data_IF_832653201629
#
_entry.id   IF_832653201629
#
_cell.length_a   1.000
_cell.length_b   1.000
_cell.length_c   1.000
_cell.angle_alpha   90.00
_cell.angle_beta   90.00
_cell.angle_gamma   90.00
#
_symmetry.space_group_name_H-M   'P 1'
#
loop_
_entity.id
_entity.type
_entity.pdbx_description
1 polymer ?
#
# COMPACT_ATOMS: atom_id res chain seq x y z
N UNK A 1 -9.32 4.81 7.79
CA UNK A 1 -7.99 3.67 7.04
C UNK A 1 -8.01 3.05 5.87
N UNK A 2 -6.74 3.16 5.24
CA UNK A 2 -6.90 2.48 3.97
C UNK A 2 -6.10 1.28 4.11
N UNK A 3 -6.54 -0.12 4.22
CA UNK A 3 -6.44 -1.08 4.52
C UNK A 3 -6.72 -2.65 3.71
N UNK A 4 -5.68 -3.33 4.00
CA UNK A 4 -6.06 -4.66 3.30
C UNK A 4 -5.42 -5.86 4.67
N UNK A 5 -6.71 -6.70 4.66
CA UNK A 5 -6.76 -7.50 5.74
C UNK A 5 -7.27 -8.87 5.41
N UNK A 6 -6.76 -9.81 5.81
CA UNK A 6 -7.68 -10.97 6.00
C UNK A 6 -7.88 -11.59 7.16
N UNK A 7 -9.04 -12.39 7.10
CA UNK A 7 -9.09 -13.38 8.02
C UNK A 7 -9.65 -15.04 7.76
N UNK A 8 -8.67 -15.85 8.28
CA UNK A 8 -8.60 -16.98 8.10
C UNK A 8 -8.59 -17.77 9.34
N UNK A 9 -9.72 -19.07 9.31
CA UNK A 9 -9.73 -20.23 10.34
C UNK A 9 -9.29 -21.18 9.33
N UNK A 10 -7.89 -21.96 10.29
CA UNK A 10 -7.62 -23.32 9.87
C UNK A 10 -7.40 -23.73 11.25
N UNK A 11 -7.89 -25.77 10.67
CA UNK A 11 -7.89 -26.45 11.58
C UNK A 11 -6.26 -27.14 12.14
N UNK A 12 -6.17 -28.64 12.70
CA UNK A 12 -4.70 -29.08 12.98
C UNK A 12 -4.00 -29.52 11.31
N UNK A 13 -4.91 -29.49 10.25
CA UNK A 13 -3.98 -29.77 9.09
C UNK A 13 -3.07 -28.69 8.76
N UNK A 14 -3.27 -27.15 9.32
CA UNK A 14 -2.22 -26.21 8.90
C UNK A 14 -2.55 -25.52 7.94
N UNK A 15 -1.69 -24.64 6.63
CA UNK A 15 -1.81 -24.25 5.86
C UNK A 15 -1.24 -22.75 5.70
N UNK A 16 -1.82 -21.95 4.89
CA UNK A 16 -1.19 -20.71 4.61
C UNK A 16 -2.43 -19.45 5.05
N UNK A 17 -1.69 -18.39 5.14
CA UNK A 17 -2.69 -17.42 5.15
C UNK A 17 -2.16 -16.07 4.24
N UNK A 18 -2.77 -15.64 3.04
CA UNK A 18 -1.74 -14.74 1.83
C UNK A 18 -2.55 -13.28 2.22
N UNK A 19 -1.99 -12.12 2.14
CA UNK A 19 -2.72 -10.95 2.07
C UNK A 19 -3.38 -10.70 0.76
N UNK A 20 -4.08 -10.50 0.43
CA UNK A 20 -4.56 -10.16 -1.01
C UNK A 20 -4.11 -9.30 -2.00
N UNK A 21 -3.38 -9.82 -3.09
CA UNK A 21 -2.72 -8.97 -4.16
C UNK A 21 -1.90 -8.56 -4.04
N UNK A 22 -0.67 -9.13 -2.19
CA UNK A 22 0.57 -8.93 -2.08
C UNK A 22 1.30 -10.37 -1.92
N UNK A 23 2.88 -9.92 -2.04
CA UNK A 23 3.85 -10.70 -1.38
C UNK A 23 3.99 -11.36 -0.50
N UNK A 24 2.66 -11.58 1.00
CA UNK A 24 2.53 -11.76 2.36
C UNK A 24 2.09 -12.84 2.61
N UNK A 25 2.84 -13.75 2.97
CA UNK A 25 1.78 -14.54 3.56
C UNK A 25 2.50 -15.16 4.85
N UNK A 26 1.80 -15.93 5.60
CA UNK A 26 1.86 -16.87 6.68
C UNK A 26 1.72 -17.96 6.37
N UNK A 27 2.47 -19.08 6.82
CA UNK A 27 2.49 -20.86 6.62
C UNK A 27 2.21 -20.97 8.03
N UNK A 28 1.31 -21.79 8.25
CA UNK A 28 1.01 -22.90 9.85
C UNK A 28 1.42 -24.24 9.27
N UNK A 29 2.32 -24.66 10.07
CA UNK A 29 2.28 -26.06 10.20
C UNK A 29 1.20 -27.10 10.39
N UNK A 30 1.75 -28.30 10.00
CA UNK A 30 0.17 -29.49 10.10
C UNK A 30 0.76 -29.16 11.61
N UNK A 31 -0.36 -29.89 12.45
CA UNK A 31 -0.60 -30.20 14.48
C UNK A 31 -0.15 -28.80 14.89
N UNK A 32 -0.18 -27.43 14.32
CA UNK A 32 -0.10 -26.16 15.43
C UNK A 32 -0.74 -26.20 16.17
N UNK A 33 -2.25 -26.71 15.90
CA UNK A 33 -3.38 -26.89 17.33
C UNK A 33 -3.56 -28.25 17.39
N UNK A 34 -4.07 -28.21 18.23
CA UNK A 34 -4.51 -29.94 18.59
C UNK A 34 -5.62 -30.01 17.34
N UNK A 35 -6.00 -31.73 17.30
CA UNK A 35 -6.75 -32.05 16.59
C UNK A 35 -8.39 -31.47 17.54
N UNK A 36 -9.27 -31.26 16.52
CA UNK A 36 -10.36 -30.87 16.63
C UNK A 36 -10.39 -28.98 17.40
N UNK A 37 -9.36 -28.43 17.45
CA UNK A 37 -9.22 -26.97 17.33
C UNK A 37 -9.34 -26.22 16.42
N UNK A 38 -9.03 -24.99 16.27
CA UNK A 38 -8.95 -24.24 15.17
C UNK A 38 -7.95 -23.34 15.60
N UNK A 39 -7.37 -22.48 14.65
CA UNK A 39 -6.44 -21.17 14.77
C UNK A 39 -7.06 -20.27 13.79
N UNK A 40 -7.62 -18.77 14.42
CA UNK A 40 -7.83 -17.83 13.83
C UNK A 40 -6.80 -17.10 13.44
N UNK A 41 -6.65 -16.28 12.19
CA UNK A 41 -5.50 -15.61 11.90
C UNK A 41 -5.99 -14.20 11.47
N UNK A 42 -5.58 -13.34 11.96
CA UNK A 42 -6.51 -11.98 11.12
C UNK A 42 -4.84 -11.59 10.92
N UNK A 43 -4.62 -11.16 9.59
CA UNK A 43 -3.55 -10.87 8.99
C UNK A 43 -3.73 -8.93 8.25
N UNK A 44 -3.43 -8.12 8.94
CA UNK A 44 -3.67 -6.85 8.48
C UNK A 44 -2.54 -5.86 7.98
N UNK A 45 -2.09 -5.08 6.97
CA UNK A 45 -1.53 -4.10 6.66
C UNK A 45 -1.48 -2.86 6.56
N UNK A 46 -0.82 -2.33 7.59
CA UNK A 46 -0.76 -0.83 8.16
C UNK A 46 -0.03 0.15 7.07
N UNK A 47 -0.36 0.98 5.98
CA UNK A 47 0.65 1.58 5.23
C UNK A 47 1.44 2.79 6.03
N UNK A 48 0.83 3.39 7.30
CA UNK A 48 1.21 4.18 7.71
C UNK A 48 2.17 4.04 8.95
N UNK A 49 3.43 3.59 8.71
CA UNK A 49 4.48 3.28 10.06
C UNK A 49 4.75 4.10 11.00
N UNK A 50 4.91 3.73 11.96
CA UNK A 50 4.74 4.20 13.31
C UNK A 50 6.87 5.11 12.91
N UNK A 51 6.44 6.73 13.06
CA UNK A 51 7.57 7.83 12.72
C UNK A 51 9.26 6.88 12.95
N UNK A 52 9.28 6.49 14.53
CA UNK A 52 10.33 5.84 14.81
C UNK A 52 11.46 4.94 13.61
N UNK A 53 10.77 4.03 13.22
CA UNK A 53 11.01 3.34 12.21
C UNK A 53 11.69 4.02 10.78
N UNK A 54 11.59 5.14 10.77
CA UNK A 54 12.03 5.91 9.60
C UNK A 54 13.00 7.21 10.13
N UNK A 55 14.81 7.33 9.92
CA UNK A 55 15.22 7.74 10.56
C UNK A 55 16.55 7.40 9.41
N UNK A 56 17.94 8.56 10.09
CA UNK A 56 18.87 8.39 9.63
C UNK A 56 19.50 6.75 9.38
N UNK A 57 19.33 5.78 10.27
CA UNK A 57 19.87 5.06 10.71
C UNK A 57 18.86 3.68 10.06
N UNK A 58 17.59 3.57 9.54
CA UNK A 58 16.84 2.74 9.78
C UNK A 58 15.56 3.56 8.67
N UNK A 59 14.96 2.43 7.66
CA UNK A 59 13.98 2.87 7.32
C UNK A 59 12.91 1.40 6.88
N UNK A 60 11.76 1.51 7.08
CA UNK A 60 10.93 0.93 6.36
C UNK A 60 10.65 0.28 4.92
N UNK A 61 11.06 -0.90 4.73
CA UNK A 61 10.41 -2.23 3.64
C UNK A 61 9.67 -2.70 3.51
N UNK A 62 8.90 -2.64 4.18
CA UNK A 62 7.68 -3.31 4.01
C UNK A 62 6.65 -1.95 5.06
N UNK A 63 4.90 -2.68 4.75
CA UNK A 63 3.91 -2.16 5.50
C UNK A 63 4.26 -2.83 6.58
N UNK A 64 3.62 -2.21 8.02
CA UNK A 64 3.47 -2.86 9.48
C UNK A 64 2.33 -3.53 9.56
N UNK A 65 2.69 -5.12 9.86
CA UNK A 65 1.99 -6.48 9.79
C UNK A 65 1.22 -6.43 10.95
N UNK A 66 -0.08 -6.05 10.93
CA UNK A 66 -0.73 -6.59 12.68
C UNK A 66 -0.96 -7.87 12.09
N UNK A 67 -0.70 -8.85 13.22
CA UNK A 67 -0.87 -10.08 13.56
C UNK A 67 -2.08 -10.40 14.60
N UNK A 68 -3.26 -11.30 13.95
CA UNK A 68 -3.93 -11.50 15.64
C UNK A 68 -4.29 -12.93 15.43
N UNK A 69 -4.22 -13.73 16.74
CA UNK A 69 -4.24 -14.93 17.01
C UNK A 69 -5.68 -14.96 18.03
N UNK A 70 -6.17 -16.09 17.56
CA UNK A 70 -7.15 -16.23 18.41
C UNK A 70 -6.81 -17.63 19.37
N UNK A 71 -6.12 -18.48 19.37
CA UNK A 71 -6.10 -19.42 20.11
C UNK A 71 -4.25 -19.65 20.69
N UNK A 72 -3.92 -19.68 21.80
CA UNK A 72 -2.48 -19.61 22.40
C UNK A 72 -1.95 -20.70 22.72
N UNK A 73 -3.06 -21.65 23.12
CA UNK A 73 -2.51 -23.48 22.97
C UNK A 73 -1.88 -23.78 21.76
N UNK A 74 -0.49 -23.30 21.19
CA UNK A 74 -0.01 -23.99 19.86
C UNK A 74 0.99 -24.49 20.24
N UNK A 75 1.43 -25.68 19.09
CA UNK A 75 2.68 -26.16 19.74
C UNK A 75 3.85 -25.98 18.32
N UNK A 76 3.14 -25.54 17.89
CA UNK A 76 4.80 -24.73 16.70
C UNK A 76 4.76 -23.71 16.12
N UNK A 77 5.76 -23.10 15.77
CA UNK A 77 6.42 -21.63 15.39
C UNK A 77 5.48 -21.33 14.38
N UNK A 78 4.76 -19.86 13.88
CA UNK A 78 4.66 -19.83 12.53
C UNK A 78 5.06 -18.87 11.30
N UNK A 79 5.68 -19.18 10.36
CA UNK A 79 6.32 -19.11 9.37
C UNK A 79 5.85 -17.84 8.15
N UNK A 80 6.69 -16.49 8.88
CA UNK A 80 6.23 -15.24 8.16
C UNK A 80 6.64 -15.08 6.89
N UNK A 81 6.42 -14.37 5.68
CA UNK A 81 6.95 -14.19 4.48
C UNK A 81 6.77 -13.09 3.93
N UNK A 82 7.50 -11.93 3.43
CA UNK A 82 7.62 -10.72 3.14
C UNK A 82 8.36 -10.65 2.07
N UNK A 83 8.21 -10.30 0.73
CA UNK A 83 8.79 -9.42 -0.18
C UNK A 83 8.93 -8.07 0.23
N UNK A 84 10.25 -7.58 0.84
CA UNK A 84 11.06 -6.10 0.67
C UNK A 84 11.09 -5.51 -0.30
N UNK A 85 10.70 -3.75 0.32
CA UNK A 85 10.47 -3.44 -1.10
C UNK A 85 11.82 -2.24 -1.32
N UNK A 86 13.05 -2.89 -1.40
CA UNK A 86 14.34 -2.58 -1.37
C UNK A 86 15.48 -3.69 -1.82
N UNK A 87 16.36 -3.05 -2.42
CA UNK A 87 17.83 -3.73 -3.13
C UNK A 87 19.03 -3.26 -2.09
N UNK A 88 20.14 -3.53 -1.81
CA UNK A 88 20.94 -3.29 -1.04
C UNK A 88 21.79 -2.92 -1.87
N UNK A 89 22.53 -2.37 -2.13
CA UNK A 89 23.79 -1.81 -2.85
C UNK A 89 24.94 -2.54 -2.71
N UNK A 90 25.04 -3.18 -4.32
CA UNK A 90 26.60 -3.91 -3.87
C UNK A 90 28.24 -2.90 -4.05
N UNK A 91 28.13 -2.11 -3.31
CA UNK A 91 29.42 -1.42 -2.71
C UNK A 91 29.99 -2.45 -2.44
N UNK A 92 31.74 -2.72 -2.86
CA UNK A 92 32.74 -3.17 -2.30
C UNK A 92 33.32 -2.85 -1.98
N UNK A 93 33.45 -1.55 -1.28
CA UNK A 93 33.89 -0.90 -0.51
C UNK A 93 33.16 -0.84 1.17
N UNK A 94 31.73 -1.06 1.55
CA UNK A 94 31.55 -1.28 2.27
C UNK A 94 30.96 -3.14 3.15
N UNK A 95 31.80 -3.11 3.92
CA UNK A 95 31.53 -4.27 5.39
C UNK A 95 30.58 -3.19 6.17
N UNK A 96 30.33 -2.10 5.94
CA UNK A 96 29.68 -1.09 6.42
C UNK A 96 27.87 -1.85 6.36
N UNK A 97 27.62 -2.84 7.59
CA UNK A 97 26.49 -2.78 7.86
C UNK A 97 25.02 -2.60 7.99
N UNK A 98 24.86 -2.35 6.72
CA UNK A 98 23.39 -2.34 6.30
C UNK A 98 22.67 -3.76 6.01
N UNK A 99 21.74 -4.22 6.39
CA UNK A 99 21.06 -5.30 6.26
C UNK A 99 19.45 -5.21 6.43
N UNK A 100 18.63 -5.72 6.13
CA UNK A 100 17.43 -6.07 6.42
C UNK A 100 16.94 -7.08 7.16
N UNK A 101 16.14 -6.31 8.53
CA UNK A 101 16.07 -6.91 9.27
C UNK A 101 14.63 -7.06 9.74
N UNK A 102 14.15 -7.72 10.50
CA UNK A 102 12.33 -7.87 10.92
C UNK A 102 12.34 -7.77 12.16
N UNK A 103 11.24 -6.72 12.49
CA UNK A 103 11.54 -5.88 14.12
C UNK A 103 9.69 -6.22 13.79
N UNK A 104 9.54 -6.12 15.37
CA UNK A 104 8.33 -6.96 16.45
C UNK A 104 8.34 -5.51 17.47
N UNK A 105 6.65 -5.36 17.49
CA UNK A 105 6.06 -5.14 18.86
C UNK A 105 5.02 -5.48 19.34
N UNK A 106 4.49 -5.30 20.62
CA UNK A 106 3.03 -5.87 21.13
C UNK A 106 2.32 -4.49 21.09
N UNK A 107 2.78 -3.41 20.63
CA UNK A 107 1.79 -2.22 20.56
C UNK A 107 2.31 -1.65 18.82
N UNK A 108 1.25 -1.36 18.89
CA UNK A 108 1.11 -0.55 17.01
C UNK A 108 2.23 0.33 17.43
N UNK A 109 2.49 0.97 17.85
CA UNK A 109 3.56 2.39 18.39
C UNK A 109 4.45 1.97 18.69
N UNK A 110 4.97 0.91 18.84
CA UNK A 110 6.79 0.55 19.65
C UNK A 110 6.15 0.28 21.07
N UNK A 111 7.61 -0.34 21.80
CA UNK A 111 8.83 -0.08 20.97
C UNK A 111 9.06 -1.41 20.62
N UNK A 112 9.51 -1.36 19.15
CA UNK A 112 9.49 -2.22 18.00
C UNK A 112 11.67 -3.06 18.38
N UNK A 113 11.35 -4.45 18.55
CA UNK A 113 12.75 -4.69 18.92
C UNK A 113 12.56 -6.30 17.71
N UNK A 114 14.12 -6.50 17.68
CA UNK A 114 14.96 -7.08 17.01
C UNK A 114 14.23 -8.62 17.01
N UNK A 115 13.47 -9.25 15.85
CA UNK A 115 13.40 -10.37 16.24
C UNK A 115 14.77 -11.23 15.22
N UNK A 116 14.92 -12.67 16.38
CA UNK A 116 15.68 -13.22 16.22
C UNK A 116 15.58 -14.19 14.83
N UNK A 117 16.43 -15.15 14.34
CA UNK A 117 16.22 -15.68 12.83
C UNK A 117 15.41 -15.36 11.82
N UNK A 118 15.92 -14.31 11.04
CA UNK A 118 15.60 -13.92 10.13
C UNK A 118 16.17 -14.20 9.00
N UNK A 119 15.56 -15.45 7.80
CA UNK A 119 16.25 -14.98 6.25
C UNK A 119 16.18 -14.59 5.73
N UNK A 120 17.05 -14.08 4.82
CA UNK A 120 17.02 -12.82 3.63
C UNK A 120 17.37 -13.82 2.62
N UNK A 121 16.52 -14.02 1.28
CA UNK A 121 17.23 -14.46 0.23
C UNK A 121 15.79 -13.57 -1.05
N UNK A 122 17.37 -13.27 -1.51
CA UNK A 122 16.84 -12.24 -3.16
C UNK A 122 16.15 -10.86 -2.08
N UNK A 123 14.73 -10.85 -2.41
CA UNK A 123 14.23 -9.48 -1.62
C UNK A 123 13.02 -10.13 -0.89
N UNK A 124 13.03 -11.40 -0.49
CA UNK A 124 12.41 -12.40 0.40
C UNK A 124 12.47 -12.51 1.58
N UNK A 125 12.12 -11.90 2.61
CA UNK A 125 12.78 -12.38 4.26
C UNK A 125 11.50 -13.02 4.67
N UNK A 126 11.63 -14.02 5.15
CA UNK A 126 11.00 -15.51 5.77
C UNK A 126 11.81 -15.43 7.37
N UNK A 127 10.61 -15.51 8.23
CA UNK A 127 11.29 -15.46 10.05
C UNK A 127 9.97 -16.05 10.46
N UNK A 128 10.51 -16.94 11.48
CA UNK A 128 9.90 -17.78 12.58
C UNK A 128 9.28 -16.88 13.49
N UNK A 129 7.81 -16.74 13.95
CA UNK A 129 7.39 -16.75 14.94
C UNK A 129 7.33 -17.32 15.90
N UNK A 130 7.76 -17.45 17.36
CA UNK A 130 8.30 -18.51 18.03
C UNK A 130 7.40 -17.81 19.53
N UNK A 131 7.36 -17.08 19.82
CA UNK A 131 7.33 -16.20 20.90
C UNK A 131 5.74 -15.55 20.34
N UNK A 132 4.77 -16.44 19.82
CA UNK A 132 3.39 -15.71 19.88
C UNK A 132 2.79 -14.93 20.90
N UNK A 133 1.61 -13.94 20.10
CA UNK A 133 0.61 -13.35 21.01
C UNK A 133 -0.22 -13.14 20.42
N UNK A 134 -1.08 -12.93 21.20
CA UNK A 134 -2.90 -12.95 21.09
C UNK A 134 -2.79 -11.49 19.45
N UNK A 135 -2.03 -10.58 19.90
CA UNK A 135 -1.43 -9.47 18.65
C UNK A 135 -0.18 -8.86 18.57
N UNK A 136 0.53 -8.92 17.74
CA UNK A 136 1.81 -8.69 16.96
C UNK A 136 1.59 -7.67 15.91
N UNK A 137 2.68 -7.09 16.13
CA UNK A 137 3.19 -6.20 14.79
C UNK A 137 4.15 -6.38 14.49
N UNK A 138 4.60 -6.40 13.09
CA UNK A 138 6.10 -6.93 12.61
C UNK A 138 5.93 -6.30 11.00
N UNK A 139 7.58 -5.78 10.99
CA UNK A 139 7.72 -4.77 9.87
C UNK A 139 9.41 -5.29 9.36
N UNK A 140 9.78 -5.30 8.08
CA UNK A 140 10.79 -5.22 7.98
C UNK A 140 11.26 -4.05 7.64
N UNK A 141 12.87 -3.88 8.10
CA UNK A 141 13.51 -2.61 7.62
C UNK A 141 14.70 -3.18 7.35
N UNK A 142 15.06 -2.08 6.66
CA UNK A 142 16.54 -1.87 5.99
C UNK A 142 17.48 -0.80 7.03
N UNK A 143 18.51 -1.36 7.87
CA UNK A 143 19.17 -0.99 9.29
C UNK A 143 20.49 -0.83 8.95
N UNK A 144 20.85 0.38 9.27
CA UNK A 144 22.73 0.05 8.94
C UNK A 144 22.72 0.47 10.25
N UNK A 145 24.08 -0.35 10.80
CA UNK A 145 24.90 -0.63 12.24
C UNK A 145 25.62 0.78 12.42
N UNK A 146 26.65 0.71 11.82
CA UNK A 146 27.77 1.80 11.61
C UNK A 146 27.74 2.88 10.60
N UNK A 147 26.39 4.03 10.85
CA UNK A 147 26.77 4.86 9.94
C UNK A 147 27.64 5.90 11.00
N UNK A 148 28.37 6.22 10.15
CA UNK A 148 29.10 8.03 10.30
C UNK A 148 28.17 9.40 9.45
N UNK A 149 27.74 9.83 11.06
CA UNK A 149 27.02 11.33 9.85
C UNK A 149 27.83 12.12 9.06
N UNK A 150 27.71 12.56 7.73
CA UNK A 150 25.89 12.78 7.47
C UNK A 150 25.39 11.73 7.03
N UNK A 151 25.88 10.30 6.92
CA UNK A 151 25.61 9.16 6.12
C UNK A 151 24.44 8.88 6.43
N UNK A 152 23.21 8.70 5.20
CA UNK A 152 21.65 7.53 5.93
C UNK A 152 21.83 6.75 5.06
N UNK A 153 21.08 5.60 5.59
CA UNK A 153 21.00 3.92 5.45
C UNK A 153 20.59 4.32 3.44
N UNK A 154 19.75 5.41 3.10
CA UNK A 154 19.72 5.57 1.74
C UNK A 154 20.44 5.25 0.87
N UNK A 155 21.88 5.83 1.30
CA UNK A 155 22.82 5.90 0.48
C UNK A 155 23.66 4.41 -0.13
N UNK A 156 22.90 3.29 0.93
CA UNK A 156 23.06 2.01 1.01
C UNK A 156 22.28 1.07 -0.06
N UNK A 157 21.31 1.78 -0.50
CA UNK A 157 19.93 1.15 -0.63
C UNK A 157 19.58 1.76 -2.07
N UNK A 158 18.38 1.12 -3.25
CA UNK A 158 17.85 0.90 -3.75
C UNK A 158 16.46 1.11 -3.10
N UNK A 159 15.61 2.08 -2.76
CA UNK A 159 14.03 1.92 -2.31
C UNK A 159 13.21 2.01 -3.56
N UNK A 160 12.55 0.58 -3.78
CA UNK A 160 10.91 0.58 -4.62
C UNK A 160 9.76 1.20 -4.06
N UNK A 161 9.63 2.60 -4.30
CA UNK A 161 8.70 2.94 -4.37
C UNK A 161 7.36 2.75 -5.16
N UNK A 162 5.71 2.68 -4.96
CA UNK A 162 5.03 2.38 -5.73
C UNK A 162 3.83 3.30 -5.73
N UNK A 163 3.42 3.73 -7.05
CA UNK A 163 2.64 4.98 -7.12
C UNK A 163 1.29 3.97 -7.68
N UNK A 164 0.17 4.44 -6.88
CA UNK A 164 -0.97 3.63 -7.37
C UNK A 164 -1.99 5.11 -7.71
N UNK A 165 -2.96 5.60 -8.91
CA UNK A 165 -4.08 5.52 -9.13
C UNK A 165 -5.29 5.31 -8.64
N UNK A 166 -5.87 6.09 -8.03
CA UNK A 166 -7.16 5.82 -7.57
C UNK A 166 -7.83 6.83 -8.36
N UNK A 167 -9.34 6.16 -8.40
CA UNK A 167 -10.69 6.99 -9.09
C UNK A 167 -11.57 6.24 -8.85
N UNK A 168 -13.16 7.02 -9.22
CA UNK A 168 -14.31 6.71 -9.25
C UNK A 168 -14.63 4.95 -9.54
N UNK A 169 -15.32 4.04 -9.21
CA UNK A 169 -15.79 3.18 -10.27
C UNK A 169 -16.17 3.30 -11.24
N UNK A 170 -17.15 4.61 -11.96
CA UNK A 170 -17.77 5.20 -13.05
C UNK A 170 -17.27 6.17 -12.97
N UNK A 171 -16.86 6.76 -14.61
CA UNK A 171 -16.10 8.04 -14.32
C UNK A 171 -17.69 9.25 -14.62
N UNK A 172 -17.04 10.47 -14.16
CA UNK A 172 -18.73 11.52 -14.44
C UNK A 172 -17.96 12.70 -14.99
N UNK A 173 -18.76 13.78 -15.21
CA UNK A 173 -18.45 14.62 -15.52
C UNK A 173 -17.48 15.89 -15.04
N UNK A 174 -18.14 15.15 -13.63
CA UNK A 174 -17.01 16.23 -12.64
C UNK A 174 -16.68 14.93 -11.51
N UNK A 175 -15.02 14.49 -11.31
CA UNK A 175 -14.67 13.95 -10.54
C UNK A 175 -13.38 13.90 -9.97
N UNK A 176 -13.11 13.44 -8.76
CA UNK A 176 -11.84 13.04 -8.52
C UNK A 176 -10.62 12.14 -8.38
N UNK A 177 -9.56 12.11 -9.44
CA UNK A 177 -8.53 10.49 -8.89
C UNK A 177 -7.52 11.27 -8.22
N UNK A 178 -7.33 9.78 -7.53
CA UNK A 178 -6.04 10.43 -6.19
C UNK A 178 -4.94 9.18 -6.71
N UNK A 179 -3.74 10.28 -6.79
CA UNK A 179 -2.20 9.50 -6.77
C UNK A 179 -1.75 9.08 -5.42
N UNK A 180 -1.59 8.02 -5.24
CA UNK A 180 -1.40 7.76 -4.07
C UNK A 180 0.42 7.11 -3.91
N UNK A 181 1.30 7.53 -3.20
CA UNK A 181 2.68 7.03 -3.51
C UNK A 181 3.15 6.14 -1.99
N UNK A 182 3.33 4.93 -2.05
CA UNK A 182 3.71 3.74 -0.51
C UNK A 182 5.18 3.70 -1.06
N UNK A 183 5.67 3.65 0.28
CA UNK A 183 7.34 2.79 0.05
C UNK A 183 6.79 1.46 0.06
N UNK A 184 6.31 0.87 -0.28
CA UNK A 184 6.12 -0.80 -0.56
C UNK A 184 5.51 -1.42 -1.40
N UNK A 185 4.97 -2.72 -2.11
CA UNK A 185 4.19 -2.87 -3.13
C UNK A 185 2.72 -2.83 -2.36
N UNK A 186 2.45 -3.28 -1.22
CA UNK A 186 1.42 -3.42 -0.72
C UNK A 186 0.48 -1.79 -1.10
N UNK A 187 -0.25 -2.27 -2.18
CA UNK A 187 -1.64 -1.01 -2.87
C UNK A 187 -2.92 -1.47 -2.39
N UNK A 188 -3.98 -0.83 -1.49
CA UNK A 188 -5.05 -1.40 -1.38
C UNK A 188 -6.01 -1.11 -2.50
N UNK A 189 -6.61 -2.06 -2.68
CA UNK A 189 -7.68 -1.99 -3.74
C UNK A 189 -8.42 -0.97 -3.91
N UNK A 190 -9.07 -0.30 -2.66
CA UNK A 190 -9.81 0.57 -2.42
C UNK A 190 -9.02 1.91 -1.60
N UNK A 191 -9.61 3.25 -1.64
CA UNK A 191 -9.14 4.24 -1.25
C UNK A 191 -10.49 4.73 -0.77
N UNK A 192 -10.30 5.26 0.77
CA UNK A 192 -11.30 5.93 1.35
C UNK A 192 -10.84 7.72 1.57
N UNK A 193 -11.27 8.14 1.05
CA UNK A 193 -10.69 9.77 1.14
C UNK A 193 -11.65 10.56 1.43
N UNK A 194 -11.51 10.85 3.03
CA UNK A 194 -12.02 12.17 3.81
C UNK A 194 -11.58 13.43 2.67
N UNK A 195 -12.15 14.01 2.29
CA UNK A 195 -12.05 15.58 1.52
C UNK A 195 -10.95 15.98 2.83
N UNK A 196 -9.85 15.95 1.74
CA UNK A 196 -8.30 16.83 2.67
C UNK A 196 -8.30 18.12 1.80
N UNK A 197 -9.17 18.90 2.40
CA UNK A 197 -9.46 20.46 1.66
C UNK A 197 -10.29 21.26 2.28
N UNK A 198 -9.91 21.98 2.68
CA UNK A 198 -11.11 22.95 3.44
C UNK A 198 -12.34 23.55 2.38
N UNK A 199 -13.49 22.64 2.44
CA UNK A 199 -14.76 23.47 2.15
C UNK A 199 -15.70 22.27 3.18
N UNK A 200 -16.11 23.05 4.05
CA UNK A 200 -17.27 22.92 4.66
C UNK A 200 -18.12 21.54 4.23
N UNK A 201 -18.99 20.65 5.08
CA UNK A 201 -20.12 19.95 5.32
C UNK A 201 -20.97 18.81 4.64
N UNK A 202 -21.17 18.06 5.21
CA UNK A 202 -21.78 17.18 4.58
C UNK A 202 -21.85 15.71 4.03
N UNK A 203 -20.26 15.62 2.88
CA UNK A 203 -20.40 14.61 2.04
C UNK A 203 -19.66 13.43 2.38
N UNK A 204 -20.67 12.25 2.53
CA UNK A 204 -20.21 11.27 2.76
C UNK A 204 -18.94 10.36 2.02
N UNK A 205 -17.65 9.90 3.10
CA UNK A 205 -16.47 9.48 2.42
C UNK A 205 -16.36 8.60 1.23
N UNK A 206 -16.49 8.90 0.04
CA UNK A 206 -16.05 8.52 -1.50
C UNK A 206 -15.12 7.67 -1.16
N UNK A 207 -15.69 6.24 -1.63
CA UNK A 207 -14.91 4.99 -2.37
C UNK A 207 -14.24 5.06 -3.69
N UNK A 208 -12.83 5.14 -3.52
CA UNK A 208 -12.15 4.84 -4.36
C UNK A 208 -11.60 3.97 -4.94
N UNK A 209 -11.57 3.14 -6.13
CA UNK A 209 -10.66 2.04 -6.56
C UNK A 209 -9.28 2.58 -7.23
N UNK A 210 -8.44 1.11 -7.03
CA UNK A 210 -7.52 1.33 -7.73
C UNK A 210 -7.77 1.04 -8.78
N UNK A 211 -7.41 2.05 -10.25
CA UNK A 211 -7.29 2.09 -11.44
C UNK A 211 -6.14 1.04 -12.24
N UNK A 212 -5.33 1.34 -11.33
CA UNK A 212 -3.51 0.96 -11.67
C UNK A 212 -2.23 1.19 -11.06
N UNK A 213 -1.73 0.37 -10.74
CA UNK A 213 0.21 0.76 -10.07
C UNK A 213 0.91 0.76 -10.47
N UNK A 214 2.35 1.27 -10.42
CA UNK A 214 4.04 1.22 -10.88
C UNK A 214 4.81 1.19 -9.80
N UNK A 215 5.45 0.12 -9.41
CA UNK A 215 6.69 0.35 -8.88
C UNK A 215 7.82 1.08 -9.82
N UNK A 216 8.87 1.55 -8.83
CA UNK A 216 9.91 2.42 -9.73
C UNK A 216 11.20 2.47 -8.66
N UNK A 217 12.24 2.56 -8.43
CA UNK A 217 13.22 2.37 -7.73
C UNK A 217 13.78 4.18 -6.97
N UNK A 218 13.21 4.55 -6.36
CA UNK A 218 13.97 5.38 -5.81
C UNK A 218 15.78 5.60 -5.14
N UNK A 219 16.76 6.02 -5.67
CA UNK A 219 18.05 5.77 -5.61
C UNK A 219 17.80 6.94 -4.13
N UNK A 220 17.50 7.91 -3.38
CA UNK A 220 17.58 8.38 -2.29
C UNK A 220 16.55 9.47 -2.33
N UNK A 221 16.34 9.73 -0.45
CA UNK A 221 14.51 10.31 -0.44
C UNK A 221 14.83 12.32 -1.00
N UNK A 222 14.38 12.27 -2.34
CA UNK A 222 13.82 13.33 -2.80
C UNK A 222 12.95 14.33 -3.12
N UNK A 223 12.92 15.15 -3.38
CA UNK A 223 11.21 15.75 -4.24
C UNK A 223 11.09 15.40 -5.44
N UNK A 224 9.65 14.50 -5.33
CA UNK A 224 9.06 14.17 -6.86
C UNK A 224 7.84 14.92 -6.96
N UNK A 225 7.70 15.12 -8.30
CA UNK A 225 6.65 15.93 -9.22
C UNK A 225 5.76 14.66 -9.71
N UNK A 226 4.42 14.57 -9.51
CA UNK A 226 3.53 13.59 -10.04
C UNK A 226 2.76 14.51 -11.00
N UNK A 227 2.53 13.98 -12.31
CA UNK A 227 2.04 15.07 -13.17
C UNK A 227 0.64 13.61 -13.94
N UNK A 228 -0.12 14.15 -14.26
CA UNK A 228 -1.61 13.69 -14.73
C UNK A 228 -2.11 14.12 -16.38
N UNK A 229 -1.75 12.95 -17.05
CA UNK A 229 -2.05 13.40 -18.43
C UNK A 229 -3.47 12.89 -18.84
N UNK A 230 -4.65 13.48 -19.58
CA UNK A 230 -5.42 13.24 -20.36
C UNK A 230 -4.94 12.47 -21.90
N UNK A 231 -5.08 11.87 -22.28
CA UNK A 231 -4.88 11.66 -24.15
C UNK A 231 -6.30 12.20 -24.96
N UNK A 232 -7.50 12.56 -23.93
CA UNK A 232 -8.38 13.03 -24.48
C UNK A 232 -8.54 14.66 -24.14
N UNK A 233 -8.49 14.88 -25.02
CA UNK A 233 -9.40 16.63 -24.96
C UNK A 233 -10.39 17.13 -24.67
N UNK A 234 -11.12 16.26 -24.34
CA UNK A 234 -12.46 16.27 -23.77
C UNK A 234 -12.55 16.54 -22.04
N UNK A 235 -11.51 15.87 -21.63
CA UNK A 235 -11.17 15.62 -20.29
C UNK A 235 -9.81 16.83 -19.80
N UNK A 236 -10.14 17.12 -19.01
CA UNK A 236 -9.05 18.63 -18.34
C UNK A 236 -9.12 18.16 -17.02
N UNK A 237 -7.50 17.76 -16.74
CA UNK A 237 -7.07 17.22 -15.38
C UNK A 237 -6.40 18.57 -14.56
N UNK A 238 -6.88 19.32 -13.77
CA UNK A 238 -6.53 20.35 -12.55
C UNK A 238 -5.26 20.27 -11.93
N UNK A 239 -4.28 20.84 -12.39
CA UNK A 239 -2.79 21.00 -12.22
C UNK A 239 -2.23 19.38 -13.34
N UNK A 240 -3.12 19.19 -14.12
CA UNK A 240 -2.03 17.76 -14.97
C UNK A 240 -0.85 18.37 -15.18
N UNK A 241 -0.30 19.34 -16.21
CA UNK A 241 0.94 19.56 -16.44
C UNK A 241 1.93 20.36 -15.71
N UNK A 242 1.54 20.89 -14.25
CA UNK A 242 1.96 21.45 -13.66
C UNK A 242 3.02 20.58 -12.58
N UNK A 243 1.65 19.66 -12.62
CA UNK A 243 2.38 18.55 -11.47
C UNK A 243 1.95 18.75 -9.91
N UNK A 244 1.97 18.14 -8.93
CA UNK A 244 2.11 17.96 -7.71
C UNK A 244 3.43 17.54 -7.07
N UNK A 245 3.78 17.87 -5.67
CA UNK A 245 4.57 17.71 -5.03
C UNK A 245 4.74 17.22 -3.67
N UNK A 246 5.53 16.40 -3.92
CA UNK A 246 5.71 15.00 -2.39
C UNK A 246 7.01 15.04 -1.92
N UNK A 247 7.31 15.96 -0.74
CA UNK A 247 8.50 16.13 -0.76
C UNK A 247 9.00 15.02 -0.61
N UNK A 248 10.70 15.06 -0.40
CA UNK A 248 11.60 14.21 0.00
C UNK A 248 11.57 13.75 1.43
N UNK A 249 11.48 14.57 2.53
CA UNK A 249 10.85 14.28 3.58
C UNK A 249 10.09 13.80 4.20
N UNK A 250 9.19 13.70 3.58
CA UNK A 250 7.66 12.82 3.20
C UNK A 250 7.80 11.36 2.65
N UNK A 251 8.67 11.25 1.63
CA UNK A 251 9.01 9.68 1.23
C UNK A 251 10.12 9.11 2.05
N UNK A 252 11.01 9.98 2.75
CA UNK A 252 12.11 9.71 4.08
C UNK A 252 11.04 8.42 4.93
N UNK A 253 10.11 9.57 5.67
CA UNK A 253 9.63 9.21 6.74
C UNK A 253 8.46 8.05 6.59
N UNK A 254 8.21 7.59 5.34
CA UNK A 254 7.71 6.17 4.66
C UNK A 254 6.00 6.72 5.20
N UNK A 255 5.65 7.61 4.90
CA UNK A 255 4.44 7.77 5.11
C UNK A 255 3.45 8.15 3.95
N UNK A 256 2.32 7.51 3.58
CA UNK A 256 1.63 7.46 2.43
C UNK A 256 1.37 8.98 1.78
N UNK A 257 1.48 9.39 0.68
CA UNK A 257 1.37 10.53 0.55
C UNK A 257 0.10 10.56 -0.80
N UNK A 258 -1.14 11.25 -0.57
CA UNK A 258 -2.02 11.40 -1.53
C UNK A 258 -2.18 12.66 -2.04
N UNK A 259 -2.49 12.62 -3.30
CA UNK A 259 -2.42 13.38 -3.82
C UNK A 259 -3.97 13.68 -4.68
N UNK A 260 -5.06 14.59 -4.55
CA UNK A 260 -6.13 14.86 -5.24
C UNK A 260 -5.84 15.50 -6.42
N UNK A 261 -6.08 14.76 -7.69
CA UNK A 261 -6.40 15.45 -8.89
C UNK A 261 -7.85 15.67 -9.49
N UNK A 262 -8.28 16.79 -9.36
CA UNK A 262 -10.05 16.89 -10.05
C UNK A 262 -9.62 16.79 -11.38
N UNK A 263 -10.70 16.36 -11.75
CA UNK A 263 -10.81 15.81 -13.53
C UNK A 263 -12.33 16.46 -13.89
N UNK A 264 -12.13 17.24 -14.91
CA UNK A 264 -13.96 17.79 -15.86
C UNK A 264 -13.50 17.37 -17.24
N UNK A 265 -15.05 17.29 -17.61
CA UNK A 265 -15.35 16.77 -18.87
C UNK A 265 -15.92 17.62 -19.38
N UNK A 266 -15.38 18.35 -20.99
CA UNK A 266 -15.68 19.91 -21.31
C UNK A 266 -17.04 19.43 -21.97
N UNK A 267 -17.22 18.68 -22.79
CA UNK A 267 -19.03 18.05 -22.89
C UNK A 267 -19.46 17.09 -22.59
N UNK A 268 -20.27 16.48 -21.44
CA UNK A 268 -20.89 16.23 -20.73
C UNK A 268 -21.53 14.59 -21.15
N UNK A 269 -22.28 14.93 -23.05
CA UNK A 269 -22.71 14.53 -23.71
C UNK A 269 -22.02 13.43 -24.29
N UNK A 270 -20.74 13.55 -25.04
CA UNK A 270 -19.84 12.90 -25.34
C UNK A 270 -18.77 12.29 -24.12
N UNK A 271 -19.31 11.92 -22.55
CA UNK A 271 -18.37 11.04 -21.90
C UNK A 271 -18.31 9.33 -22.14
N UNK A 272 -16.83 9.21 -22.29
CA UNK A 272 -16.36 8.26 -22.88
C UNK A 272 -15.19 7.79 -21.81
N UNK A 273 -15.11 6.45 -21.51
CA UNK A 273 -13.54 5.99 -21.12
C UNK A 273 -12.13 6.49 -21.94
N UNK A 274 -11.36 7.14 -20.97
CA UNK A 274 -10.13 7.34 -21.82
C UNK A 274 -9.45 6.77 -21.25
N UNK A 275 -7.83 7.15 -21.27
CA UNK A 275 -6.36 6.86 -20.95
C UNK A 275 -5.61 7.85 -20.16
N UNK A 276 -5.80 7.89 -18.64
CA UNK A 276 -5.00 8.88 -18.12
C UNK A 276 -3.24 8.33 -18.22
N UNK A 277 -2.55 8.94 -18.21
CA UNK A 277 -0.94 8.57 -18.22
C UNK A 277 -0.81 9.25 -16.62
N UNK A 278 -0.01 8.53 -15.77
CA UNK A 278 0.89 9.15 -14.59
C UNK A 278 2.23 9.36 -14.86
N UNK A 279 2.78 10.75 -14.55
CA UNK A 279 4.29 10.43 -14.38
C UNK A 279 5.01 11.04 -13.33
N UNK A 280 5.44 10.19 -12.91
CA UNK A 280 6.78 10.89 -11.82
C UNK A 280 7.88 11.55 -12.14
N UNK A 281 8.45 12.43 -11.95
CA UNK A 281 9.55 13.35 -11.80
C UNK A 281 10.22 13.69 -11.09
N UNK A 282 11.58 14.09 -11.21
CA UNK A 282 12.63 13.96 -9.99
C UNK A 282 12.72 15.88 -10.16
N UNK A 283 13.29 16.57 -9.27
CA UNK A 283 13.14 18.00 -9.15
C UNK A 283 13.96 18.49 -10.25
N UNK A 284 14.67 18.23 -11.36
CA UNK A 284 15.35 18.17 -12.71
C UNK A 284 14.13 17.98 -13.78
N UNK A 285 13.19 17.81 -13.45
CA UNK A 285 12.39 17.28 -14.21
C UNK A 285 12.28 16.24 -14.89
N UNK A 286 13.43 15.06 -14.81
CA UNK A 286 13.25 14.07 -15.47
C UNK A 286 12.46 12.51 -14.99
N UNK A 287 12.28 12.04 -15.87
CA UNK A 287 11.15 11.16 -15.77
C UNK A 287 12.10 10.22 -15.00
N UNK A 288 10.97 9.75 -14.09
CA UNK A 288 11.85 8.86 -13.08
C UNK A 288 10.68 7.30 -13.53
N UNK A 289 9.27 7.26 -13.63
CA UNK A 289 8.42 6.54 -14.09
C UNK A 289 7.41 7.15 -14.71
N UNK A 290 6.73 6.56 -15.42
CA UNK A 290 5.55 6.42 -16.17
C UNK A 290 4.73 5.28 -16.33
N UNK A 291 3.57 5.48 -16.63
CA UNK A 291 2.33 4.06 -17.06
C UNK A 291 0.95 4.90 -17.43
N UNK A 292 0.26 4.43 -18.18
CA UNK A 292 -0.89 4.26 -18.51
C UNK A 292 -2.15 3.38 -17.93
N UNK A 293 -3.25 3.93 -17.85
CA UNK A 293 -4.25 3.19 -17.16
C UNK A 293 -5.26 3.68 -18.05
N UNK A 294 -6.37 2.70 -18.52
CA UNK A 294 -7.88 2.72 -18.94
C UNK A 294 -9.07 3.14 -17.91
N UNK A 295 -9.19 4.63 -17.98
CA UNK A 295 -10.06 4.77 -16.91
C UNK A 295 -11.72 3.91 -16.93
N UNK A 296 -12.12 3.75 -15.67
CA UNK A 296 -13.64 3.10 -15.78
C UNK A 296 -14.61 3.54 -16.79
N UNK A 297 -15.81 2.64 -17.24
CA UNK A 297 -16.50 3.30 -18.70
C UNK A 297 -17.46 4.22 -17.44
N UNK A 298 -18.39 5.49 -18.11
CA UNK A 298 -19.26 6.16 -17.83
C UNK A 298 -20.62 4.87 -16.52
N UNK A 299 -21.57 5.34 -16.05
CA UNK A 299 -22.13 4.55 -15.84
C UNK A 299 -22.93 3.86 -16.94
N UNK A 300 -24.09 2.80 -17.16
CA UNK A 300 -24.65 2.24 -18.17
C UNK A 300 -26.01 3.71 -17.93
N UNK A 301 -26.24 3.74 -19.14
CA UNK A 301 -27.42 4.84 -19.54
C UNK A 301 -28.62 4.16 -18.73
N UNK A 302 -29.27 4.35 -17.81
CA UNK A 302 -30.39 3.77 -16.97
C UNK A 302 -31.31 3.71 -18.15
N UNK A 303 -31.63 2.12 -18.66
CA UNK A 303 -32.13 1.49 -19.72
C UNK A 303 -33.67 2.31 -19.89
N UNK A 304 -34.28 2.82 -20.43
CA UNK A 304 -36.02 2.96 -20.59
C UNK A 304 -36.47 2.02 -19.13
N UNK A 305 -37.15 2.56 -18.25
CA UNK A 305 -37.74 1.73 -16.90
C UNK A 305 -38.74 1.06 -18.11
N UNK A 306 -39.11 -0.04 -18.38
CA UNK A 306 -40.05 -0.85 -18.76
C UNK A 306 -41.11 -0.60 -17.49
N UNK A 307 -42.30 0.28 -18.31
CA UNK A 307 -43.46 0.75 -17.72
C UNK A 307 -43.96 -0.48 -17.89
N UNK A 308 -43.80 -1.55 -17.18
CA UNK A 308 -44.55 -2.91 -16.76
C UNK A 308 -45.34 -2.58 -15.66
N UNK A 309 -46.90 -2.83 -15.70
CA UNK A 309 -48.06 -2.27 -14.91
C UNK A 309 -47.54 -2.94 -13.50
N UNK A 310 -47.64 -2.13 -12.29
CA UNK A 310 -47.14 -2.45 -11.11
C UNK A 310 -48.62 -3.07 -10.78
N UNK A 311 -48.61 -4.41 -10.66
CA UNK A 311 -49.77 -4.58 -9.77
C UNK A 311 -49.27 -4.66 -8.19
N UNK A 312 -50.09 -3.45 -7.85
CA UNK A 312 -50.07 -3.94 -5.55
C UNK A 312 -51.09 -4.92 -5.23
N UNK A 313 -50.49 -5.75 -4.87
CA UNK A 313 -51.20 -6.63 -3.65
C UNK A 313 -51.77 -5.96 -2.54
N UNK A 314 -52.74 -5.94 -2.23
CA UNK A 314 -53.31 -5.32 -1.41
C UNK A 314 -53.49 -6.71 -0.37
N UNK A 315 -52.76 -6.72 0.91
CA UNK A 315 -53.11 -7.68 1.90
C UNK A 315 -54.53 -7.66 2.84
N UNK A 316 -55.20 -8.69 2.45
CA UNK A 316 -55.85 -9.30 3.44
C UNK A 316 -55.33 -9.03 5.12
#
# INVERSE_FOLDING_TARGET
PVETSIVCRLDSSGGAVQLPDTNISIHVPERHVAPCETQQISLKALLDPPLELNNDKCTTVSPVLEIKLSNMEVQTSLTLEVKASVELRNNLAAQNTVAIKCLRSDAKEGPYNLLPHSYVYGDTVQVNLDNLEPVMYIVMVAQAQNLVPPCSVWEYINKRVTVGLYGPKHIHPLFKAVVAIFGHDCTPKTLLVNEVGQQSHGTAPVTLQLWGKQQFVLPKPQDVQICLFSNMTNYRVDTGEQGKIVRGFQLKLGKVSRLVFPISCHDPAHLADFTLRVQVRDELGNILSQYCVQTPRPPPKSGLKSTGPRRFLKKK
#
